data_IF_287320680468
#
_entry.id   IF_287320680468
#
_cell.length_a   1.000
_cell.length_b   1.000
_cell.length_c   1.000
_cell.angle_alpha   90.00
_cell.angle_beta   90.00
_cell.angle_gamma   90.00
#
_symmetry.space_group_name_H-M   'P 1'
#
loop_
_entity.id
_entity.type
_entity.pdbx_description
1 polymer ?
#
# COMPACT_ATOMS: atom_id res chain seq x y z
N UNK A 1 -3.87 15.80 -23.20
CA UNK A 1 -3.78 14.69 -22.44
C UNK A 1 -3.41 14.74 -21.30
N UNK A 2 -2.97 14.07 -20.13
CA UNK A 2 -2.08 14.57 -18.76
C UNK A 2 -2.89 15.45 -17.84
N UNK A 3 -4.36 14.87 -17.72
CA UNK A 3 -4.64 15.45 -16.31
C UNK A 3 -3.87 14.63 -15.30
N UNK A 4 -3.19 16.02 -14.78
CA UNK A 4 -2.42 15.67 -12.82
C UNK A 4 -3.49 15.64 -12.02
N UNK A 5 -4.37 14.24 -11.68
CA UNK A 5 -5.18 13.75 -10.76
C UNK A 5 -4.62 14.62 -9.26
N UNK A 6 -4.98 15.57 -8.55
CA UNK A 6 -5.07 15.79 -7.93
C UNK A 6 -6.17 14.79 -7.28
N UNK A 7 -5.45 13.54 -5.85
CA UNK A 7 -5.95 12.72 -5.52
C UNK A 7 -5.86 13.43 -3.96
N UNK A 8 -6.06 14.63 -4.02
CA UNK A 8 -5.62 15.13 -2.47
C UNK A 8 -7.12 14.73 -1.75
N UNK A 9 -6.93 13.44 -0.77
CA UNK A 9 -8.27 12.70 -0.27
C UNK A 9 -8.00 11.46 1.11
N UNK A 10 -6.97 10.79 0.71
CA UNK A 10 -6.55 9.88 1.07
C UNK A 10 -5.32 9.79 1.88
N UNK A 11 -4.63 9.53 2.90
CA UNK A 11 -3.34 8.96 3.90
C UNK A 11 -3.12 8.16 2.47
N UNK A 12 -1.68 8.49 2.17
CA UNK A 12 -0.78 7.68 1.32
C UNK A 12 -0.15 6.67 1.88
N UNK A 13 0.65 5.89 1.92
CA UNK A 13 1.78 4.91 2.13
C UNK A 13 2.08 3.99 1.62
N UNK A 14 3.78 4.15 1.80
CA UNK A 14 4.44 3.20 1.06
C UNK A 14 4.54 2.11 1.60
N UNK A 15 4.02 1.43 0.62
CA UNK A 15 3.90 -0.46 1.13
C UNK A 15 4.84 -1.32 0.48
N UNK A 16 5.73 -1.78 1.44
CA UNK A 16 6.45 -2.63 1.29
C UNK A 16 6.67 -4.12 1.80
N UNK A 17 6.92 -5.48 1.11
CA UNK A 17 6.54 -6.31 1.44
C UNK A 17 8.19 -6.99 1.55
N UNK A 18 8.23 -7.73 2.65
CA UNK A 18 9.09 -8.41 3.00
C UNK A 18 9.51 -9.30 2.63
N UNK A 19 8.59 -10.58 1.85
CA UNK A 19 9.03 -11.63 0.93
C UNK A 19 9.32 -11.71 -0.38
N UNK A 20 8.40 -11.03 -0.47
CA UNK A 20 8.76 -10.53 -2.67
C UNK A 20 9.13 -9.42 -2.93
N UNK A 21 9.88 -8.44 -1.98
CA UNK A 21 10.20 -7.37 -1.64
C UNK A 21 9.53 -6.46 -2.87
N UNK A 22 8.41 -6.41 -3.84
CA UNK A 22 7.64 -5.33 -3.76
C UNK A 22 7.44 -4.42 -2.83
N UNK A 23 7.36 -2.76 -3.94
CA UNK A 23 6.94 -1.68 -3.31
C UNK A 23 6.26 -0.96 -4.07
N UNK A 24 5.39 -0.34 -3.59
CA UNK A 24 4.18 0.53 -4.29
C UNK A 24 3.65 1.44 -3.34
N UNK A 25 3.14 2.44 -3.97
CA UNK A 25 2.16 3.50 -2.92
C UNK A 25 0.95 3.11 -2.91
N UNK A 26 0.29 3.04 -1.81
CA UNK A 26 -1.16 2.42 -1.38
C UNK A 26 -1.93 3.40 -0.89
N UNK A 27 -2.78 3.26 -0.75
CA UNK A 27 -4.10 4.22 -0.04
C UNK A 27 -4.18 3.50 1.46
N UNK A 28 -5.00 4.46 2.29
CA UNK A 28 -5.34 3.87 3.37
C UNK A 28 -6.05 2.79 3.89
N UNK A 29 -7.18 2.53 2.31
CA UNK A 29 -8.35 1.47 2.59
C UNK A 29 -7.60 0.39 1.78
N UNK A 30 -6.39 0.46 0.90
CA UNK A 30 -6.09 -0.58 0.83
C UNK A 30 -4.93 -1.23 1.50
N UNK A 31 -4.38 -0.10 2.07
CA UNK A 31 -3.47 -1.09 3.65
C UNK A 31 -4.20 -1.75 4.23
N UNK A 32 -5.67 -1.71 4.77
CA UNK A 32 -5.88 -1.80 5.54
C UNK A 32 -7.18 -3.07 5.05
N UNK A 33 -7.18 -3.30 3.37
CA UNK A 33 -7.56 -4.77 3.09
C UNK A 33 -6.21 -5.42 2.92
N UNK A 34 -4.83 -5.22 2.68
CA UNK A 34 -3.62 -5.89 2.19
C UNK A 34 -3.29 -6.35 3.85
N UNK A 35 -3.26 -5.33 4.77
CA UNK A 35 -3.12 -6.22 6.62
C UNK A 35 -4.09 -7.20 6.68
N UNK A 36 -5.30 -7.29 6.39
CA UNK A 36 -6.57 -7.91 6.72
C UNK A 36 -5.97 -9.65 5.83
N UNK A 37 -6.06 -9.30 4.11
CA UNK A 37 -5.63 -10.33 3.03
C UNK A 37 -4.69 -10.75 2.88
N UNK A 38 -3.18 -10.27 3.47
CA UNK A 38 -2.17 -9.80 3.39
C UNK A 38 -1.18 -9.85 1.43
N UNK A 39 -0.64 -9.70 1.60
CA UNK A 39 -0.14 -9.09 0.04
C UNK A 39 -0.66 -9.63 -1.09
N UNK A 40 -1.21 -8.40 -2.17
CA UNK A 40 -1.86 -8.81 -3.09
C UNK A 40 -1.35 -9.92 -4.16
N UNK A 41 0.52 -9.46 -3.88
CA UNK A 41 1.14 -10.27 -4.83
C UNK A 41 1.70 -12.16 -4.89
N UNK A 42 1.83 -11.76 -3.46
CA UNK A 42 2.45 -13.43 -3.25
C UNK A 42 1.71 -13.70 -1.82
N UNK A 43 0.50 -13.41 -1.24
CA UNK A 43 -0.08 -14.39 -0.27
C UNK A 43 0.25 -13.94 1.06
N UNK A 44 1.42 -13.30 1.22
CA UNK A 44 2.14 -13.79 2.52
C UNK A 44 1.43 -12.48 3.58
N UNK A 45 1.68 -12.94 5.26
CA UNK A 45 0.84 -11.91 6.09
C UNK A 45 1.87 -10.94 5.71
N UNK A 46 1.62 -9.47 6.22
CA UNK A 46 1.96 -8.34 6.45
C UNK A 46 1.34 -7.65 7.18
N UNK A 47 2.06 -6.63 7.64
CA UNK A 47 1.15 -6.29 9.22
C UNK A 47 1.62 -4.32 9.01
N UNK A 48 1.22 -3.42 9.47
CA UNK A 48 0.82 -1.83 9.42
C UNK A 48 2.38 -1.39 9.56
N UNK A 49 3.70 -1.95 10.13
CA UNK A 49 4.65 -1.97 10.33
C UNK A 49 5.50 -1.92 8.63
N UNK A 50 4.86 -2.48 7.86
CA UNK A 50 5.40 -2.40 6.06
C UNK A 50 4.95 -1.46 5.48
N UNK A 51 4.51 -0.56 5.95
CA UNK A 51 3.72 0.76 5.50
C UNK A 51 4.20 2.34 6.04
N UNK A 52 4.97 2.80 5.16
CA UNK A 52 5.21 4.35 5.90
C UNK A 52 4.50 5.10 5.29
N UNK A 53 4.01 6.26 5.72
CA UNK A 53 3.50 7.19 5.33
C UNK A 53 4.50 8.11 4.58
N UNK A 54 3.63 8.67 3.95
CA UNK A 54 3.59 9.85 2.41
C UNK A 54 3.93 10.73 2.55
#
# INVERSE_FOLDING_TARGET
MMMGSLIVGMEQYEFRCPACATQFPVDSPVLDATVENGCPLCGQPVSTDHFVPC
#
